data_IF_307959695218
#
_entry.id   IF_307959695218
#
_cell.length_a   1.000
_cell.length_b   1.000
_cell.length_c   1.000
_cell.angle_alpha   90.00
_cell.angle_beta   90.00
_cell.angle_gamma   90.00
#
_symmetry.space_group_name_H-M   'P 1'
#
loop_
_entity.id
_entity.type
_entity.pdbx_description
1 polymer ?
#
# COMPACT_ATOMS: atom_id res chain seq x y z
N UNK A 1 29.26 37.92 16.88
CA UNK A 1 27.61 37.62 16.98
C UNK A 1 27.99 35.80 17.89
N UNK A 2 26.96 36.57 18.82
CA UNK A 2 27.40 35.48 19.47
C UNK A 2 26.33 34.14 19.44
N UNK A 3 26.46 33.22 18.72
CA UNK A 3 26.18 32.12 18.42
C UNK A 3 26.00 31.09 19.52
N UNK A 4 26.43 31.38 20.20
CA UNK A 4 26.40 30.45 21.83
C UNK A 4 24.64 30.32 22.24
N UNK A 5 24.38 31.45 22.43
CA UNK A 5 22.82 31.24 22.78
C UNK A 5 22.06 30.52 22.11
N UNK A 6 22.03 30.65 20.63
CA UNK A 6 21.62 29.90 19.36
C UNK A 6 21.60 28.15 19.22
N UNK A 7 22.92 27.91 19.74
CA UNK A 7 23.37 26.94 19.66
C UNK A 7 22.42 25.83 20.66
N UNK A 8 22.64 26.28 22.30
CA UNK A 8 21.65 25.49 23.41
C UNK A 8 20.39 25.34 22.92
N UNK A 9 19.46 27.10 22.52
CA UNK A 9 18.10 26.38 22.32
C UNK A 9 17.89 25.50 20.88
N UNK A 10 18.80 25.78 20.01
CA UNK A 10 18.65 24.64 19.24
C UNK A 10 18.97 23.27 19.25
N UNK A 11 20.06 22.97 20.25
CA UNK A 11 20.13 21.78 20.24
C UNK A 11 19.30 20.75 21.60
N UNK A 12 18.67 22.03 22.31
CA UNK A 12 16.89 21.63 23.15
C UNK A 12 16.25 20.84 21.82
N UNK A 13 15.87 22.25 21.29
CA UNK A 13 14.98 21.80 19.98
C UNK A 13 14.97 20.86 18.81
N UNK A 14 16.29 20.85 18.74
CA UNK A 14 16.40 19.08 17.98
C UNK A 14 16.38 17.76 18.03
N UNK A 15 16.75 18.17 19.48
CA UNK A 15 16.32 16.63 20.46
C UNK A 15 14.88 16.37 20.40
N UNK A 16 14.20 17.60 20.62
CA UNK A 16 12.45 17.24 20.74
C UNK A 16 11.72 17.09 19.66
N UNK A 17 12.41 17.96 18.68
CA UNK A 17 12.30 17.54 17.18
C UNK A 17 12.29 16.35 16.74
N UNK A 18 13.22 15.50 16.52
CA UNK A 18 13.70 14.28 16.41
C UNK A 18 13.13 13.36 17.36
N UNK A 19 12.50 13.27 18.29
CA UNK A 19 11.76 12.46 19.71
C UNK A 19 10.23 12.39 18.78
N UNK A 20 9.93 13.73 18.23
CA UNK A 20 8.23 13.80 17.54
C UNK A 20 8.58 13.70 16.58
N UNK A 21 9.28 13.45 15.56
CA UNK A 21 9.80 13.09 14.40
C UNK A 21 9.59 11.37 14.13
N UNK A 22 10.08 10.73 15.23
CA UNK A 22 10.26 9.92 15.20
C UNK A 22 8.92 8.83 15.65
N UNK A 23 8.39 9.73 16.60
CA UNK A 23 6.99 9.29 17.00
C UNK A 23 5.93 9.02 15.94
N UNK A 24 5.88 10.03 15.08
CA UNK A 24 4.83 10.01 13.86
C UNK A 24 5.56 9.24 12.84
N UNK A 25 6.27 8.18 12.84
CA UNK A 25 7.00 7.66 11.67
C UNK A 25 6.06 6.28 11.55
N UNK A 26 5.17 5.74 12.63
CA UNK A 26 4.17 4.51 12.44
C UNK A 26 2.70 5.37 12.32
N UNK A 27 2.69 6.44 12.59
CA UNK A 27 1.73 7.05 11.53
C UNK A 27 1.85 7.37 10.37
N UNK A 28 2.62 8.27 9.66
CA UNK A 28 2.88 8.15 8.75
C UNK A 28 3.02 7.00 7.61
N UNK A 29 3.30 5.83 7.73
CA UNK A 29 3.70 4.39 7.45
C UNK A 29 2.01 3.97 7.23
N UNK A 30 1.11 4.24 8.42
CA UNK A 30 -0.41 3.94 7.92
C UNK A 30 -0.69 5.12 6.92
N UNK A 31 -0.42 5.98 6.60
CA UNK A 31 -1.08 6.88 5.73
C UNK A 31 -0.75 6.51 4.59
N UNK A 32 -0.22 5.27 4.00
CA UNK A 32 0.81 4.52 2.53
C UNK A 32 -0.44 3.43 3.04
N UNK A 33 -0.25 2.43 3.84
CA UNK A 33 -0.77 1.57 4.38
C UNK A 33 -2.80 1.39 3.91
N UNK A 34 -3.29 2.28 4.33
CA UNK A 34 -4.19 2.27 4.32
C UNK A 34 -4.93 2.68 3.18
N UNK A 35 -4.50 3.27 2.03
CA UNK A 35 -4.78 3.84 0.59
C UNK A 35 -4.62 2.11 -0.06
N UNK A 36 -3.44 1.80 0.35
CA UNK A 36 -3.31 0.37 -0.78
C UNK A 36 -3.65 -0.37 -0.54
N UNK A 37 -4.72 -0.97 0.63
CA UNK A 37 -5.52 -1.60 1.01
C UNK A 37 -6.64 -1.09 0.33
N UNK A 38 -7.44 0.20 0.23
CA UNK A 38 -8.35 0.71 -0.86
C UNK A 38 -8.54 0.55 -1.92
N UNK A 39 -6.91 0.39 -2.66
CA UNK A 39 -6.17 0.44 -4.34
C UNK A 39 -6.57 -0.92 -4.61
N UNK A 40 -6.16 -1.63 -3.76
CA UNK A 40 -6.42 -3.15 -3.88
C UNK A 40 -8.02 -3.73 -4.29
N UNK A 41 -9.11 -3.24 -3.51
CA UNK A 41 -10.40 -3.13 -3.27
C UNK A 41 -11.04 -2.96 -4.70
N UNK A 42 -10.59 -1.68 -4.52
CA UNK A 42 -10.96 -1.11 -5.82
C UNK A 42 -11.26 -1.53 -7.02
N UNK A 43 -9.10 -2.10 -7.24
CA UNK A 43 -9.22 -2.56 -8.20
C UNK A 43 -9.75 -3.78 -8.95
N UNK A 44 -9.67 -4.97 -7.35
CA UNK A 44 -10.41 -5.80 -7.64
C UNK A 44 -12.27 -5.97 -8.23
N UNK A 45 -13.04 -4.78 -7.48
CA UNK A 45 -14.27 -4.36 -8.01
C UNK A 45 -14.22 -4.18 -9.32
N UNK A 46 -13.25 -3.52 -9.88
CA UNK A 46 -13.89 -2.90 -11.36
C UNK A 46 -12.92 -3.59 -12.06
N UNK A 47 -11.98 -4.85 -11.73
CA UNK A 47 -11.75 -6.18 -12.71
C UNK A 47 -12.56 -7.19 -13.15
N UNK A 48 -13.69 -7.56 -11.82
CA UNK A 48 -14.71 -8.32 -12.06
C UNK A 48 -15.80 -7.76 -12.75
N UNK A 49 -16.28 -6.47 -12.54
CA UNK A 49 -16.84 -5.44 -13.75
C UNK A 49 -16.66 -6.25 -15.07
N UNK A 50 -15.46 -5.34 -15.27
CA UNK A 50 -15.01 -5.39 -16.60
C UNK A 50 -14.89 -7.06 -16.79
N UNK A 51 -14.58 -7.88 -16.32
CA UNK A 51 -14.46 -9.47 -16.77
C UNK A 51 -15.73 -9.89 -17.34
N UNK A 52 -16.74 -10.05 -16.52
CA UNK A 52 -18.35 -10.01 -16.83
C UNK A 52 -18.41 -9.41 -17.63
N UNK A 53 -18.24 -8.19 -18.02
CA UNK A 53 -19.20 -7.10 -19.13
C UNK A 53 -18.01 -8.12 -20.79
N UNK A 54 -16.95 -7.63 -20.85
CA UNK A 54 -16.05 -8.00 -21.47
C UNK A 54 -16.10 -9.31 -22.30
N UNK A 55 -16.36 -9.57 -23.36
CA UNK A 55 -16.88 -10.81 -24.10
C UNK A 55 -15.39 -11.02 -25.10
N UNK A 56 -14.60 -12.64 -25.32
CA UNK A 56 -13.50 -13.19 -25.67
C UNK A 56 -14.21 -14.37 -26.28
N UNK A 57 -13.89 -14.63 -27.38
CA UNK A 57 -14.71 -15.83 -28.20
C UNK A 57 -15.72 -16.46 -27.79
N UNK A 58 -16.52 -15.32 -27.99
CA UNK A 58 -18.01 -15.05 -27.74
C UNK A 58 -18.64 -15.63 -26.30
N UNK A 59 -17.59 -15.46 -25.12
CA UNK A 59 -18.45 -15.50 -23.77
C UNK A 59 -17.61 -14.64 -22.80
N UNK A 60 -18.23 -14.58 -21.84
CA UNK A 60 -17.24 -13.25 -20.77
C UNK A 60 -15.81 -13.63 -20.65
N UNK A 61 -15.10 -12.93 -20.10
CA UNK A 61 -13.68 -13.23 -19.96
C UNK A 61 -13.80 -13.95 -18.72
N UNK A 62 -14.98 -13.45 -17.97
CA UNK A 62 -14.93 -14.44 -16.57
C UNK A 62 -14.97 -15.79 -16.39
N UNK A 63 -15.70 -16.09 -17.48
CA UNK A 63 -16.10 -17.34 -17.51
C UNK A 63 -14.84 -18.59 -17.80
N UNK A 64 -13.34 -17.81 -18.30
CA UNK A 64 -12.98 -18.47 -18.06
C UNK A 64 -11.82 -19.12 -16.85
N UNK A 65 -11.68 -20.22 -16.89
CA UNK A 65 -11.08 -20.76 -15.33
C UNK A 65 -10.10 -20.24 -14.73
N UNK A 66 -8.90 -19.42 -15.85
CA UNK A 66 -7.88 -18.46 -15.48
C UNK A 66 -8.11 -17.53 -15.19
N UNK A 67 -8.99 -16.62 -15.63
CA UNK A 67 -9.96 -15.57 -14.97
C UNK A 67 -10.29 -15.54 -13.63
N UNK A 68 -10.63 -16.91 -12.92
CA UNK A 68 -11.88 -17.19 -11.89
C UNK A 68 -10.71 -17.06 -10.89
N UNK A 69 -9.76 -17.95 -11.51
CA UNK A 69 -9.02 -18.50 -10.12
C UNK A 69 -7.58 -17.25 -10.21
N UNK A 70 -7.49 -16.69 -10.73
CA UNK A 70 -6.82 -15.15 -10.77
C UNK A 70 -7.78 -14.17 -9.85
N UNK A 71 -8.80 -13.74 -10.44
CA UNK A 71 -9.62 -13.34 -9.26
C UNK A 71 -10.09 -13.59 -7.72
N UNK A 72 -9.73 -15.08 -7.58
CA UNK A 72 -10.14 -15.84 -6.35
C UNK A 72 -8.93 -15.66 -5.63
N UNK A 73 -7.32 -15.30 -6.26
CA UNK A 73 -6.03 -15.19 -5.91
C UNK A 73 -5.93 -13.77 -5.35
N UNK A 74 -6.37 -12.67 -5.91
CA UNK A 74 -6.33 -11.09 -5.95
C UNK A 74 -7.73 -10.99 -4.58
N UNK A 75 -8.96 -11.59 -4.75
CA UNK A 75 -9.81 -11.42 -3.28
C UNK A 75 -8.92 -11.76 -2.13
N UNK A 76 -8.40 -13.10 -2.25
CA UNK A 76 -8.02 -13.62 -0.82
C UNK A 76 -6.86 -12.26 -0.54
N UNK A 77 -5.85 -12.21 -1.41
CA UNK A 77 -5.13 -11.29 -1.03
C UNK A 77 -5.92 -9.60 -0.47
N UNK A 78 -7.10 -9.23 -0.86
CA UNK A 78 -7.53 -8.00 -0.42
C UNK A 78 -7.90 -8.45 0.42
N UNK A 79 -9.07 -9.37 1.04
CA UNK A 79 -9.19 -9.63 2.30
C UNK A 79 -8.20 -9.72 3.45
N UNK A 80 -6.50 -10.24 2.96
CA UNK A 80 -5.77 -10.44 3.97
C UNK A 80 -5.49 -8.71 3.97
N UNK A 81 -4.93 -8.00 3.28
CA UNK A 81 -4.64 -6.87 3.61
C UNK A 81 -5.55 -6.00 4.18
N UNK A 82 -6.59 -6.70 3.78
CA UNK A 82 -7.66 -5.28 4.54
C UNK A 82 -7.80 -6.26 5.92
N UNK A 83 -7.52 -7.36 6.40
CA UNK A 83 -7.57 -7.54 7.58
C UNK A 83 -6.81 -7.02 8.70
N UNK A 84 -5.05 -7.15 7.82
CA UNK A 84 -4.00 -6.83 8.41
C UNK A 84 -4.19 -5.37 8.79
N UNK A 85 -4.45 -4.36 7.78
CA UNK A 85 -4.52 -3.05 8.10
C UNK A 85 -5.54 -2.45 8.69
N UNK A 86 -6.69 -3.18 8.87
CA UNK A 86 -8.07 -2.92 10.28
C UNK A 86 -7.26 -3.16 12.19
N UNK A 87 -6.55 -4.11 11.79
CA UNK A 87 -5.77 -4.50 12.93
C UNK A 87 -4.74 -3.64 13.49
N UNK A 88 -4.07 -2.67 12.04
CA UNK A 88 -3.01 -1.72 12.70
C UNK A 88 -3.39 -0.60 12.40
N UNK A 89 -5.03 -0.27 12.59
CA UNK A 89 -5.69 0.91 12.45
C UNK A 89 -6.09 0.55 14.01
N UNK A 90 -6.81 -0.11 14.59
CA UNK A 90 -7.61 -0.57 15.80
C UNK A 90 -6.43 -0.19 16.53
N UNK A 91 -5.31 -0.52 16.65
CA UNK A 91 -3.91 -0.37 17.45
C UNK A 91 -3.22 0.63 17.25
N UNK A 92 -3.44 1.56 16.50
CA UNK A 92 -3.22 2.88 16.08
C UNK A 92 -4.12 3.69 16.97
N UNK A 93 -5.62 3.86 16.89
CA UNK A 93 -6.50 4.21 17.84
C UNK A 93 -6.43 3.94 19.24
N UNK A 94 -6.11 2.75 19.48
CA UNK A 94 -5.45 2.69 21.02
C UNK A 94 -4.30 2.98 21.21
N UNK A 95 -3.78 3.74 20.52
CA UNK A 95 -2.27 3.97 20.85
C UNK A 95 -1.66 3.03 21.33
N UNK A 96 -1.70 1.77 20.67
CA UNK A 96 -0.55 0.76 20.92
C UNK A 96 0.51 0.26 19.32
N UNK A 97 -0.14 0.60 18.45
CA UNK A 97 0.72 0.77 17.26
C UNK A 97 2.03 0.43 17.67
N UNK A 98 2.75 -0.20 17.54
CA UNK A 98 4.32 -0.58 17.24
C UNK A 98 5.08 -0.06 15.94
N UNK A 99 6.14 0.17 15.80
CA UNK A 99 7.12 1.08 14.98
C UNK A 99 6.85 -0.34 13.87
N UNK A 100 7.28 -1.72 14.29
CA UNK A 100 8.08 -3.08 13.54
C UNK A 100 6.01 -3.36 13.09
N UNK A 101 4.89 -3.21 13.38
CA UNK A 101 3.63 -3.62 12.89
C UNK A 101 3.48 -2.48 11.61
N UNK A 102 3.62 -1.43 11.88
CA UNK A 102 3.72 0.01 10.87
C UNK A 102 4.99 -0.65 9.69
N UNK A 103 5.93 -0.86 9.96
CA UNK A 103 6.58 -1.19 9.06
C UNK A 103 6.07 -2.38 8.58
N UNK A 104 5.94 -3.22 8.82
CA UNK A 104 5.21 -4.66 7.88
C UNK A 104 3.86 -4.01 7.23
N UNK A 105 2.69 -3.36 7.38
CA UNK A 105 1.54 -2.79 7.04
C UNK A 105 2.13 -1.93 6.00
N UNK A 106 3.42 -0.97 6.16
CA UNK A 106 3.58 -0.02 5.14
C UNK A 106 4.44 -1.04 4.01
N UNK A 107 5.34 -2.11 4.18
CA UNK A 107 5.99 -2.99 3.05
C UNK A 107 5.26 -3.61 2.20
N UNK A 108 4.35 -4.39 3.32
CA UNK A 108 3.64 -5.55 2.79
C UNK A 108 2.17 -5.13 1.71
N UNK A 109 1.61 -3.85 2.39
CA UNK A 109 0.22 -3.50 1.83
C UNK A 109 0.60 -2.99 0.37
N UNK A 110 2.01 -2.10 0.35
CA UNK A 110 2.37 -1.53 -0.91
C UNK A 110 3.03 -2.58 -1.86
N UNK A 111 3.33 -3.82 -1.84
CA UNK A 111 3.77 -4.47 -2.53
C UNK A 111 2.74 -5.31 -3.21
N UNK A 112 1.72 -5.52 -2.53
CA UNK A 112 0.64 -6.71 -2.69
C UNK A 112 -0.40 -5.41 -3.75
N UNK A 113 0.19 -4.34 -3.16
CA UNK A 113 -1.10 -3.15 -4.33
C UNK A 113 -0.41 -3.17 -5.52
N UNK A 114 1.25 -2.79 -5.79
CA UNK A 114 1.39 -3.30 -7.02
C UNK A 114 1.32 -4.27 -7.43
N UNK A 115 1.16 -5.43 -7.00
CA UNK A 115 1.11 -6.72 -7.74
C UNK A 115 -0.61 -7.15 -8.02
N UNK A 116 -1.66 -6.65 -7.06
CA UNK A 116 -2.48 -6.83 -7.64
C UNK A 116 -3.52 -5.65 -8.52
N UNK A 117 -2.75 -4.62 -8.86
CA UNK A 117 -3.02 -3.54 -10.11
C UNK A 117 -2.41 -3.69 -11.33
N UNK A 118 -1.13 -4.88 -11.21
CA UNK A 118 -0.90 -5.01 -12.20
C UNK A 118 -1.46 -6.69 -12.75
N UNK A 119 -1.67 -7.07 -11.99
CA UNK A 119 -2.58 -9.04 -12.40
C UNK A 119 -4.14 -7.99 -13.03
N UNK A 120 -4.47 -7.21 -12.12
CA UNK A 120 -5.74 -6.70 -12.56
C UNK A 120 -5.64 -5.59 -14.00
N UNK A 121 -4.44 -5.01 -14.48
CA UNK A 121 -4.55 -4.20 -15.98
C UNK A 121 -4.33 -5.68 -16.57
N UNK A 122 -3.83 -6.94 -16.63
CA UNK A 122 -3.56 -7.73 -17.12
C UNK A 122 -4.80 -7.99 -17.89
N UNK A 123 -5.87 -8.07 -17.26
CA UNK A 123 -7.14 -8.77 -17.31
C UNK A 123 -7.81 -7.57 -18.66
N UNK A 124 -7.46 -6.03 -18.61
CA UNK A 124 -7.78 -5.13 -19.37
C UNK A 124 -7.53 -5.13 -20.23
N UNK A 125 -6.35 -6.15 -20.71
CA UNK A 125 -5.43 -6.34 -21.96
C UNK A 125 -5.10 -4.75 -22.30
N UNK A 126 -5.19 -4.34 -23.71
CA UNK A 126 -4.91 -3.27 -24.21
C UNK A 126 -5.38 -1.66 -23.45
N UNK A 127 -6.58 -1.98 -22.83
CA UNK A 127 -7.51 -1.18 -22.30
C UNK A 127 -6.80 -1.03 -20.97
N UNK A 128 -6.56 -1.95 -20.26
CA UNK A 128 -5.68 -1.84 -19.16
C UNK A 128 -4.50 -0.66 -19.23
N UNK A 129 -3.90 -0.14 -20.96
CA UNK A 129 -2.88 0.62 -20.64
C UNK A 129 -3.37 2.47 -21.42
N UNK A 130 -4.77 1.99 -21.51
CA UNK A 130 -5.39 3.35 -21.98
C UNK A 130 -5.98 4.59 -20.57
N UNK A 131 -5.29 5.94 -20.63
CA UNK A 131 -5.40 6.25 -18.98
C UNK A 131 -7.05 6.87 -19.17
N UNK A 132 -7.76 6.43 -19.81
CA UNK A 132 -8.93 6.56 -19.69
C UNK A 132 -10.04 5.97 -18.55
N UNK A 133 -9.44 4.59 -18.70
CA UNK A 133 -9.24 3.92 -17.70
C UNK A 133 -8.70 3.35 -16.12
N UNK A 134 -9.95 3.69 -14.78
CA UNK A 134 -9.02 3.66 -13.69
C UNK A 134 -7.73 2.87 -13.34
N UNK A 135 -8.38 1.63 -13.76
CA UNK A 135 -6.45 0.94 -13.22
C UNK A 135 -5.29 0.95 -14.13
N UNK A 136 -5.47 1.71 -15.32
CA UNK A 136 -4.00 2.47 -16.08
C UNK A 136 -3.65 3.33 -14.90
N UNK A 137 -4.42 4.48 -14.40
CA UNK A 137 -4.10 5.11 -13.29
C UNK A 137 -3.84 4.26 -12.14
N UNK A 138 -4.43 3.76 -11.55
CA UNK A 138 -3.89 3.10 -10.50
C UNK A 138 -2.17 2.21 -10.57
N UNK A 139 -2.11 1.83 -11.57
CA UNK A 139 -1.06 1.06 -12.30
C UNK A 139 -0.01 1.89 -11.78
N UNK A 140 0.11 3.15 -12.49
CA UNK A 140 1.34 4.66 -12.52
C UNK A 140 1.13 4.76 -11.08
N UNK A 141 0.22 5.79 -10.24
CA UNK A 141 0.56 5.76 -9.36
C UNK A 141 0.58 4.60 -8.07
N UNK A 142 0.59 3.29 -8.08
CA UNK A 142 0.96 2.43 -6.89
C UNK A 142 2.40 2.32 -6.99
N UNK A 143 3.15 2.24 -8.00
CA UNK A 143 4.51 1.81 -7.98
C UNK A 143 5.54 2.96 -7.38
N UNK A 144 5.36 4.18 -6.92
CA UNK A 144 5.69 5.07 -5.79
C UNK A 144 5.52 4.50 -4.58
N UNK A 145 4.64 3.81 -4.11
CA UNK A 145 4.10 3.39 -2.53
C UNK A 145 5.64 2.28 -2.26
N UNK A 146 6.20 1.87 -2.97
CA UNK A 146 7.43 1.18 -2.55
C UNK A 146 8.60 1.69 -1.95
N UNK A 147 8.39 3.32 -2.54
CA UNK A 147 9.54 3.90 -2.67
C UNK A 147 9.88 5.03 -0.96
N UNK A 148 8.41 5.58 -1.29
CA UNK A 148 8.50 6.90 -0.75
C UNK A 148 8.07 6.63 1.43
N UNK A 149 7.85 7.27 2.31
CA UNK A 149 7.79 6.85 3.39
C UNK A 149 9.10 5.44 3.77
N UNK A 150 9.78 5.92 3.10
CA UNK A 150 10.78 4.65 3.71
C UNK A 150 10.45 3.51 2.35
N UNK A 151 12.17 2.91 1.95
CA UNK A 151 11.68 2.31 0.92
C UNK A 151 11.18 0.62 1.57
N UNK A 152 10.46 -0.18 0.55
CA UNK A 152 10.56 -1.48 1.29
C UNK A 152 11.87 -2.05 1.62
N UNK A 153 12.80 -1.76 1.43
CA UNK A 153 13.89 -2.60 1.89
C UNK A 153 14.22 -2.03 2.91
N UNK A 154 14.06 -1.26 3.40
CA UNK A 154 14.69 -0.55 4.40
C UNK A 154 13.33 -0.76 5.62
N UNK A 155 12.52 -1.04 5.18
CA UNK A 155 11.32 -1.41 6.41
C UNK A 155 11.36 -2.96 6.36
N UNK A 156 12.12 -4.10 5.78
CA UNK A 156 12.20 -5.35 6.06
C UNK A 156 13.40 -5.13 6.53
N UNK A 157 14.58 -4.57 6.58
CA UNK A 157 15.66 -4.47 7.45
C UNK A 157 15.66 -3.99 8.93
N UNK A 158 14.37 -2.83 9.03
CA UNK A 158 14.29 -2.44 10.50
C UNK A 158 13.36 -3.71 10.91
N UNK A 159 12.48 -4.49 10.07
CA UNK A 159 11.78 -5.52 10.73
C UNK A 159 13.25 -6.60 11.36
N UNK A 160 13.67 -7.07 10.49
CA UNK A 160 15.01 -8.04 10.68
C UNK A 160 15.93 -8.09 11.62
N UNK A 161 16.33 -6.52 11.81
CA UNK A 161 16.95 -6.26 13.22
C UNK A 161 16.30 -6.87 14.51
N UNK A 162 14.92 -6.67 14.24
CA UNK A 162 14.04 -7.09 16.04
C UNK A 162 13.51 -8.77 15.79
N UNK A 163 14.14 -9.27 14.91
CA UNK A 163 13.80 -11.14 14.68
C UNK A 163 15.06 -11.43 15.77
#
# INVERSE_FOLDING_TARGET
RDSSTSRGLGDVYKRQGFKQLMGQLPYERMTIAVPAAAIIDRALELTVEYTKERKIFGAPLFEMQTTRHKLAEIATTAHVVRTFVNDCIQRLLDGKLDAEAAYMAKWWCSEQQCRVVDECLQMFGGYGYMYEYPIARMYTTSRVQKIYGGANEVMKELIARKL
#
